data_IF_881536889063
#
_entry.id   IF_881536889063
#
_cell.length_a   1.000
_cell.length_b   1.000
_cell.length_c   1.000
_cell.angle_alpha   90.00
_cell.angle_beta   90.00
_cell.angle_gamma   90.00
#
_symmetry.space_group_name_H-M   'P 1'
#
loop_
_entity.id
_entity.type
_entity.pdbx_description
1 polymer ?
#
# COMPACT_ATOMS: atom_id res chain seq x y z
N UNK A 1 -187.10 -30.89 5.43
CA UNK A 1 -185.87 -31.20 5.78
C UNK A 1 -185.82 -32.33 6.91
N UNK A 2 -186.22 -34.06 6.48
CA UNK A 2 -186.39 -35.11 7.31
C UNK A 2 -184.58 -35.74 7.44
N UNK A 3 -184.52 -36.49 8.43
CA UNK A 3 -183.44 -37.04 9.04
C UNK A 3 -182.41 -37.56 7.45
N UNK A 4 -183.16 -37.98 6.61
CA UNK A 4 -183.09 -38.13 4.59
C UNK A 4 -182.35 -37.02 4.47
N UNK A 5 -182.56 -35.98 4.67
CA UNK A 5 -182.39 -34.83 3.88
C UNK A 5 -181.04 -34.15 4.48
N UNK A 6 -180.65 -34.19 5.61
CA UNK A 6 -179.35 -34.24 6.56
C UNK A 6 -178.43 -35.24 5.79
N UNK A 7 -179.00 -36.16 5.52
CA UNK A 7 -177.28 -37.11 5.12
C UNK A 7 -177.36 -36.72 3.34
N UNK A 8 -178.39 -36.45 2.79
CA UNK A 8 -178.18 -36.01 1.43
C UNK A 8 -177.46 -34.88 1.27
N UNK A 9 -177.75 -34.02 2.20
CA UNK A 9 -176.75 -32.79 2.08
C UNK A 9 -175.13 -32.98 2.27
N UNK A 10 -174.48 -33.85 3.77
CA UNK A 10 -173.55 -34.57 3.79
C UNK A 10 -173.20 -34.81 2.45
N UNK A 11 -173.80 -35.88 1.77
CA UNK A 11 -173.30 -36.54 0.40
C UNK A 11 -172.50 -35.43 -0.24
N UNK A 12 -173.59 -34.93 -0.79
CA UNK A 12 -173.14 -33.75 -1.61
C UNK A 12 -171.86 -32.69 -0.94
N UNK A 13 -171.72 -32.94 0.27
CA UNK A 13 -170.66 -31.64 0.65
C UNK A 13 -169.67 -32.47 -0.04
N UNK A 14 -169.69 -33.76 0.75
CA UNK A 14 -168.37 -34.77 0.28
C UNK A 14 -168.03 -34.94 -1.19
N UNK A 15 -169.31 -35.12 -1.82
CA UNK A 15 -168.94 -34.89 -3.17
C UNK A 15 -167.98 -34.11 -3.73
N UNK A 16 -169.01 -32.71 -3.30
CA UNK A 16 -167.97 -31.65 -3.38
C UNK A 16 -167.13 -31.01 -3.38
N UNK A 17 -166.35 -32.01 -2.19
CA UNK A 17 -165.33 -31.51 -1.48
C UNK A 17 -164.39 -32.30 -2.27
N UNK A 18 -164.44 -33.47 -2.42
CA UNK A 18 -163.61 -34.50 -3.66
C UNK A 18 -163.46 -34.04 -5.04
N UNK A 19 -164.54 -33.23 -5.26
CA UNK A 19 -164.64 -32.57 -6.59
C UNK A 19 -163.55 -31.42 -6.92
N UNK A 20 -163.51 -29.98 -5.43
CA UNK A 20 -162.38 -29.79 -5.10
C UNK A 20 -161.08 -30.36 -5.04
N UNK A 21 -161.03 -31.54 -4.34
CA UNK A 21 -159.72 -32.04 -4.70
C UNK A 21 -159.24 -32.64 -5.88
N UNK A 22 -159.98 -33.04 -6.46
CA UNK A 22 -159.76 -33.81 -7.53
C UNK A 22 -159.38 -32.32 -8.68
N UNK A 23 -160.12 -30.82 -8.66
CA UNK A 23 -159.46 -29.91 -9.21
C UNK A 23 -158.38 -29.10 -8.54
N UNK A 24 -157.73 -29.44 -7.35
CA UNK A 24 -156.85 -28.93 -7.09
C UNK A 24 -155.09 -29.77 -7.34
N UNK A 25 -155.75 -31.36 -7.13
CA UNK A 25 -154.54 -32.24 -7.73
C UNK A 25 -154.22 -32.13 -9.25
N UNK A 26 -155.45 -31.76 -10.09
CA UNK A 26 -155.41 -31.66 -11.84
C UNK A 26 -154.56 -29.94 -11.89
N UNK A 27 -155.07 -28.93 -11.00
CA UNK A 27 -154.26 -27.94 -11.35
C UNK A 27 -152.84 -27.95 -10.90
N UNK A 28 -152.99 -28.67 -9.68
CA UNK A 28 -150.85 -29.33 -9.50
C UNK A 28 -150.46 -29.68 -10.18
N UNK A 29 -150.49 -30.52 -10.97
CA UNK A 29 -150.36 -31.53 -11.67
C UNK A 29 -150.21 -30.38 -13.69
N UNK A 30 -150.83 -29.72 -13.86
CA UNK A 30 -151.06 -29.29 -15.08
C UNK A 30 -149.74 -27.64 -14.73
N UNK A 31 -149.97 -27.28 -13.60
CA UNK A 31 -148.74 -26.34 -12.65
C UNK A 31 -147.20 -26.68 -13.37
N UNK A 32 -147.23 -28.25 -12.35
CA UNK A 32 -145.88 -28.95 -12.67
C UNK A 32 -145.58 -29.48 -13.65
N UNK A 33 -146.29 -29.88 -14.99
CA UNK A 33 -146.06 -29.79 -16.60
C UNK A 33 -145.61 -28.37 -16.76
N UNK A 34 -146.19 -27.30 -17.16
CA UNK A 34 -145.79 -26.66 -17.50
C UNK A 34 -144.30 -25.75 -16.90
N UNK A 35 -144.21 -26.02 -15.21
CA UNK A 35 -142.93 -25.48 -15.07
C UNK A 35 -141.93 -26.38 -15.26
N UNK A 36 -142.28 -27.66 -15.95
CA UNK A 36 -141.45 -28.72 -16.45
C UNK A 36 -140.74 -27.86 -17.66
N UNK A 37 -141.77 -27.30 -18.52
CA UNK A 37 -141.64 -26.93 -20.11
C UNK A 37 -140.69 -25.20 -19.92
N UNK A 38 -141.10 -24.60 -19.26
CA UNK A 38 -140.77 -23.22 -19.18
C UNK A 38 -140.16 -22.58 -17.92
N UNK A 39 -139.87 -23.92 -16.89
CA UNK A 39 -138.97 -23.55 -15.23
C UNK A 39 -136.94 -23.75 -15.64
N UNK A 40 -136.66 -22.41 -16.15
CA UNK A 40 -135.36 -21.76 -16.27
C UNK A 40 -134.36 -22.50 -15.13
N UNK A 41 -134.53 -22.76 -13.73
CA UNK A 41 -134.06 -23.69 -12.83
C UNK A 41 -134.01 -24.77 -12.80
N UNK A 42 -134.76 -26.20 -14.20
CA UNK A 42 -134.88 -27.02 -14.21
C UNK A 42 -133.66 -27.16 -15.28
N UNK A 43 -132.71 -28.16 -14.78
CA UNK A 43 -131.67 -28.86 -15.69
C UNK A 43 -132.16 -29.19 -16.96
N UNK A 44 -133.85 -29.91 -16.51
CA UNK A 44 -134.06 -31.11 -17.54
C UNK A 44 -135.32 -30.15 -18.51
N UNK A 45 -135.59 -28.78 -18.32
CA UNK A 45 -136.35 -28.59 -19.11
C UNK A 45 -136.02 -28.04 -20.20
N UNK A 46 -136.74 -27.99 -21.47
CA UNK A 46 -136.09 -27.96 -23.05
C UNK A 46 -135.78 -26.35 -23.32
N UNK A 47 -136.43 -25.87 -22.53
CA UNK A 47 -136.16 -24.23 -22.93
C UNK A 47 -134.86 -24.26 -22.50
N UNK A 48 -134.08 -24.63 -21.34
CA UNK A 48 -132.80 -24.43 -20.81
C UNK A 48 -131.96 -25.32 -21.79
N UNK A 49 -132.22 -26.38 -22.29
CA UNK A 49 -131.61 -27.31 -23.25
C UNK A 49 -131.53 -26.82 -24.42
N UNK A 50 -132.59 -26.35 -25.02
CA UNK A 50 -132.80 -25.52 -26.36
C UNK A 50 -131.45 -23.84 -26.12
N UNK A 51 -131.90 -23.27 -25.16
CA UNK A 51 -130.70 -21.87 -24.74
C UNK A 51 -129.55 -22.29 -24.81
N UNK A 52 -129.03 -23.62 -24.36
CA UNK A 52 -127.71 -24.03 -23.99
C UNK A 52 -127.54 -24.27 -25.29
N UNK A 53 -127.82 -25.10 -26.07
CA UNK A 53 -127.11 -25.23 -27.61
C UNK A 53 -127.61 -24.38 -28.38
N UNK A 54 -128.67 -23.44 -27.94
CA UNK A 54 -128.13 -21.64 -28.87
C UNK A 54 -127.00 -20.84 -28.79
N UNK A 55 -126.67 -21.36 -27.31
CA UNK A 55 -125.42 -20.27 -26.93
C UNK A 55 -124.45 -21.39 -27.55
N UNK A 56 -124.54 -22.43 -27.88
CA UNK A 56 -122.65 -23.04 -28.08
C UNK A 56 -122.87 -22.92 -29.67
N UNK A 57 -123.81 -22.92 -30.21
CA UNK A 57 -123.73 -22.79 -31.60
C UNK A 57 -123.60 -21.88 -31.99
N UNK A 58 -124.03 -20.47 -31.39
CA UNK A 58 -123.27 -19.29 -31.32
C UNK A 58 -122.22 -18.96 -31.04
N UNK A 59 -121.66 -19.18 -29.86
CA UNK A 59 -119.86 -19.47 -29.55
C UNK A 59 -119.42 -19.96 -30.65
N UNK A 60 -119.19 -20.74 -31.42
CA UNK A 60 -118.80 -21.64 -32.47
C UNK A 60 -118.86 -20.86 -33.97
N UNK A 61 -120.33 -20.20 -34.42
CA UNK A 61 -120.32 -19.42 -34.96
C UNK A 61 -119.29 -17.94 -35.03
N UNK A 62 -119.74 -17.54 -33.78
CA UNK A 62 -118.48 -16.46 -33.30
C UNK A 62 -117.07 -16.93 -33.10
N UNK A 63 -116.43 -17.99 -33.49
CA UNK A 63 -115.12 -18.02 -33.37
C UNK A 63 -114.86 -18.90 -34.76
N UNK A 64 -115.73 -19.59 -35.52
CA UNK A 64 -115.70 -19.15 -36.80
C UNK A 64 -115.31 -17.99 -37.42
N UNK A 65 -116.04 -17.01 -37.64
CA UNK A 65 -115.92 -16.24 -37.92
C UNK A 65 -114.78 -15.13 -37.33
N UNK A 66 -114.21 -15.10 -36.07
CA UNK A 66 -112.99 -14.85 -35.80
C UNK A 66 -111.98 -15.29 -36.73
N UNK A 67 -111.86 -16.76 -37.12
CA UNK A 67 -110.94 -17.28 -37.74
C UNK A 67 -111.04 -17.14 -39.47
N UNK A 68 -112.36 -16.68 -39.33
CA UNK A 68 -111.90 -15.78 -41.30
C UNK A 68 -111.68 -14.36 -40.90
N UNK A 69 -112.03 -13.82 -39.88
CA UNK A 69 -111.02 -11.90 -39.97
C UNK A 69 -110.04 -12.68 -39.89
N UNK A 70 -109.21 -13.46 -38.89
CA UNK A 70 -107.58 -13.63 -38.60
C UNK A 70 -107.25 -14.15 -39.99
N UNK A 71 -107.66 -15.09 -41.13
CA UNK A 71 -107.38 -15.36 -42.14
C UNK A 71 -107.34 -14.45 -42.70
N UNK A 72 -108.28 -13.41 -43.33
CA UNK A 72 -108.81 -12.38 -44.15
C UNK A 72 -107.38 -11.33 -43.76
N UNK A 73 -107.16 -11.11 -42.33
CA UNK A 73 -105.69 -10.35 -42.24
C UNK A 73 -104.78 -9.93 -42.66
N UNK A 74 -104.42 -11.65 -41.94
CA UNK A 74 -103.38 -12.30 -42.77
C UNK A 74 -103.12 -12.69 -44.19
N UNK A 75 -104.29 -12.97 -45.28
CA UNK A 75 -103.92 -12.83 -46.42
C UNK A 75 -104.27 -11.38 -47.36
N UNK A 76 -104.56 -10.46 -46.50
CA UNK A 76 -104.60 -8.93 -46.93
C UNK A 76 -102.90 -8.55 -46.62
N UNK A 77 -102.66 -9.19 -45.15
CA UNK A 77 -101.18 -8.64 -44.66
C UNK A 77 -100.15 -9.02 -46.01
N UNK A 78 -100.54 -10.27 -46.65
CA UNK A 78 -99.82 -10.88 -47.96
C UNK A 78 -100.15 -10.15 -49.27
N UNK A 79 -100.67 -10.00 -49.09
CA UNK A 79 -101.24 -9.41 -51.07
C UNK A 79 -101.63 -8.04 -50.97
N UNK A 80 -101.49 -7.31 -49.93
CA UNK A 80 -101.57 -5.40 -49.92
C UNK A 80 -100.13 -5.46 -50.77
N UNK A 81 -100.05 -4.45 -51.59
CA UNK A 81 -99.11 -3.79 -52.38
C UNK A 81 -98.51 -2.89 -51.07
N UNK A 82 -97.17 -3.02 -50.94
CA UNK A 82 -96.12 -2.00 -50.27
C UNK A 82 -95.92 -0.36 -51.32
N UNK A 83 -95.34 0.36 -50.63
CA UNK A 83 -94.43 1.20 -51.26
C UNK A 83 -94.39 1.08 -52.33
N UNK A 84 -93.10 0.26 -52.62
CA UNK A 84 -92.52 -0.36 -53.90
C UNK A 84 -93.22 -0.85 -55.22
N UNK A 85 -94.84 -0.79 -55.53
CA UNK A 85 -95.47 -0.90 -55.89
C UNK A 85 -95.77 -3.01 -55.89
N UNK A 86 -94.93 -3.84 -55.47
CA UNK A 86 -95.33 -5.29 -54.87
C UNK A 86 -95.69 -5.90 -53.46
N UNK A 87 -96.40 -6.79 -53.91
CA UNK A 87 -97.17 -7.52 -52.29
C UNK A 87 -95.97 -8.32 -51.78
N UNK A 88 -95.74 -8.38 -50.46
CA UNK A 88 -94.76 -9.11 -49.99
C UNK A 88 -94.61 -10.59 -50.72
N UNK A 89 -95.38 -11.24 -50.98
CA UNK A 89 -95.07 -12.54 -51.64
C UNK A 89 -94.32 -12.19 -53.08
N UNK A 90 -94.39 -11.38 -53.57
CA UNK A 90 -93.53 -10.50 -54.39
C UNK A 90 -92.03 -10.89 -53.89
N UNK A 91 -91.92 -9.66 -53.32
CA UNK A 91 -90.75 -9.07 -53.09
C UNK A 91 -90.01 -10.48 -51.63
N UNK A 92 -90.34 -11.38 -51.43
CA UNK A 92 -89.68 -12.49 -51.04
C UNK A 92 -89.35 -13.64 -52.49
N UNK A 93 -89.89 -13.61 -53.41
CA UNK A 93 -89.45 -14.07 -54.95
C UNK A 93 -88.13 -13.35 -55.66
N UNK A 94 -88.65 -12.26 -56.10
CA UNK A 94 -87.69 -11.06 -56.18
C UNK A 94 -85.95 -11.42 -55.50
N UNK A 95 -86.14 -11.52 -54.15
CA UNK A 95 -85.07 -11.80 -52.82
C UNK A 95 -84.73 -13.08 -53.45
N UNK A 96 -85.08 -14.21 -54.04
CA UNK A 96 -85.15 -15.65 -53.73
C UNK A 96 -84.66 -15.83 -55.89
N UNK A 97 -84.57 -14.55 -56.29
CA UNK A 97 -84.25 -14.61 -57.98
C UNK A 97 -82.48 -14.98 -57.85
N UNK A 98 -82.70 -15.97 -58.67
CA UNK A 98 -81.78 -17.15 -59.34
C UNK A 98 -80.18 -15.51 -59.44
N UNK A 99 -80.36 -14.62 -60.10
CA UNK A 99 -79.57 -13.42 -60.18
C UNK A 99 -79.06 -13.06 -58.90
N UNK A 100 -80.12 -12.85 -57.91
CA UNK A 100 -79.47 -12.50 -56.38
C UNK A 100 -78.51 -13.26 -55.67
N UNK A 101 -78.95 -14.75 -55.68
CA UNK A 101 -78.47 -15.65 -55.42
C UNK A 101 -76.77 -15.89 -55.95
N UNK A 102 -76.72 -15.99 -57.15
CA UNK A 102 -75.69 -15.84 -58.24
C UNK A 102 -74.42 -14.44 -57.83
N UNK A 103 -74.90 -13.24 -57.77
CA UNK A 103 -74.35 -12.10 -57.21
C UNK A 103 -73.87 -12.02 -55.55
N UNK A 104 -74.98 -12.90 -54.79
CA UNK A 104 -74.12 -13.34 -53.31
C UNK A 104 -73.08 -14.24 -53.40
N UNK A 105 -73.42 -15.29 -54.13
CA UNK A 105 -72.47 -16.54 -54.65
C UNK A 105 -70.81 -15.90 -54.81
N UNK A 106 -71.02 -14.85 -56.34
CA UNK A 106 -69.75 -14.10 -56.73
C UNK A 106 -69.15 -13.37 -55.32
N UNK A 107 -70.02 -12.51 -54.82
CA UNK A 107 -69.15 -11.90 -53.85
C UNK A 107 -68.80 -12.19 -52.59
N UNK A 108 -69.10 -13.74 -52.45
CA UNK A 108 -68.56 -14.61 -51.55
C UNK A 108 -67.42 -15.14 -51.24
N UNK A 109 -67.53 -15.62 -53.03
CA UNK A 109 -66.41 -15.92 -53.56
C UNK A 109 -64.91 -14.87 -54.04
N UNK A 110 -65.22 -14.17 -54.16
CA UNK A 110 -64.60 -12.60 -54.49
C UNK A 110 -63.62 -12.36 -52.84
N UNK A 111 -64.84 -12.61 -52.31
CA UNK A 111 -64.33 -11.97 -50.71
C UNK A 111 -63.28 -13.08 -49.92
N UNK A 112 -63.74 -14.27 -50.56
CA UNK A 112 -62.49 -15.55 -50.10
C UNK A 112 -61.45 -15.54 -50.25
N UNK A 113 -61.53 -15.06 -52.01
CA UNK A 113 -60.04 -14.61 -53.14
C UNK A 113 -59.51 -13.43 -52.17
N UNK A 114 -60.36 -12.41 -51.83
CA UNK A 114 -59.26 -11.33 -51.23
C UNK A 114 -58.51 -11.52 -49.63
N UNK A 115 -59.39 -12.48 -49.28
CA UNK A 115 -58.68 -12.86 -48.04
C UNK A 115 -57.70 -13.91 -47.89
N UNK A 116 -57.75 -14.79 -49.07
CA UNK A 116 -56.97 -15.27 -49.10
C UNK A 116 -55.39 -14.55 -49.67
N UNK A 117 -55.60 -13.89 -50.38
CA UNK A 117 -54.40 -13.02 -51.35
C UNK A 117 -54.04 -11.97 -50.29
N UNK A 118 -54.56 -11.64 -48.97
CA UNK A 118 -54.11 -10.49 -48.02
C UNK A 118 -53.37 -11.79 -46.98
N UNK A 119 -53.81 -12.95 -46.54
CA UNK A 119 -53.46 -13.61 -45.40
C UNK A 119 -52.45 -14.82 -46.10
N UNK A 120 -53.22 -15.54 -46.76
CA UNK A 120 -52.23 -16.51 -47.88
C UNK A 120 -51.80 -16.17 -49.10
N UNK A 121 -50.54 -15.43 -48.75
CA UNK A 121 -49.68 -15.18 -49.66
C UNK A 121 -48.55 -16.73 -50.09
N UNK A 122 -48.06 -16.64 -51.05
CA UNK A 122 -46.46 -17.08 -51.66
C UNK A 122 -45.89 -17.72 -50.27
N UNK A 123 -45.78 -16.70 -49.13
CA UNK A 123 -44.91 -16.61 -48.02
C UNK A 123 -45.51 -17.59 -47.26
N UNK A 124 -46.94 -18.32 -47.39
CA UNK A 124 -47.54 -18.86 -45.87
C UNK A 124 -48.55 -17.67 -45.18
N UNK A 125 -48.67 -18.53 -44.00
CA UNK A 125 -50.09 -17.78 -43.48
C UNK A 125 -49.63 -16.79 -42.65
N UNK A 126 -50.04 -15.34 -43.02
CA UNK A 126 -49.64 -14.11 -42.29
C UNK A 126 -49.96 -14.03 -40.76
N UNK A 127 -51.01 -14.96 -40.42
CA UNK A 127 -51.19 -15.14 -38.96
C UNK A 127 -50.21 -16.00 -38.40
N UNK A 128 -49.79 -16.44 -38.56
CA UNK A 128 -48.53 -18.00 -38.45
C UNK A 128 -47.32 -17.14 -38.17
N UNK A 129 -46.65 -16.55 -39.46
CA UNK A 129 -45.48 -15.69 -39.27
C UNK A 129 -46.02 -14.89 -38.48
N UNK A 130 -46.55 -13.92 -37.82
CA UNK A 130 -47.09 -12.73 -37.13
C UNK A 130 -47.01 -13.79 -35.69
N UNK A 131 -47.28 -14.75 -35.40
CA UNK A 131 -47.25 -15.51 -34.03
C UNK A 131 -45.80 -15.78 -33.93
N UNK A 132 -45.38 -16.27 -35.13
CA UNK A 132 -43.63 -17.10 -34.79
C UNK A 132 -43.21 -15.69 -34.57
N UNK A 133 -43.03 -14.60 -35.05
CA UNK A 133 -42.45 -13.36 -34.71
C UNK A 133 -43.08 -12.34 -33.72
N UNK A 134 -44.28 -12.57 -33.16
CA UNK A 134 -44.49 -12.41 -31.90
C UNK A 134 -44.05 -13.09 -30.52
N UNK A 135 -43.71 -14.22 -30.58
CA UNK A 135 -43.01 -15.69 -29.93
C UNK A 135 -41.43 -15.23 -30.20
N UNK A 136 -40.78 -14.96 -31.02
CA UNK A 136 -39.28 -14.84 -30.99
C UNK A 136 -39.25 -13.44 -30.21
N UNK A 137 -40.27 -12.31 -30.51
CA UNK A 137 -39.48 -10.97 -29.44
C UNK A 137 -39.80 -11.11 -27.97
N UNK A 138 -41.12 -12.07 -28.01
CA UNK A 138 -41.82 -12.37 -25.99
C UNK A 138 -40.25 -13.18 -26.03
N UNK A 139 -39.68 -14.37 -26.16
CA UNK A 139 -38.75 -14.64 -25.52
C UNK A 139 -37.65 -14.01 -25.46
N UNK A 140 -36.99 -12.89 -26.64
CA UNK A 140 -36.15 -12.02 -26.58
C UNK A 140 -36.24 -10.99 -25.40
N UNK A 141 -37.64 -10.60 -25.23
CA UNK A 141 -37.88 -9.60 -23.82
C UNK A 141 -37.98 -10.37 -22.71
N UNK A 142 -38.33 -11.99 -22.81
CA UNK A 142 -38.20 -12.62 -21.36
C UNK A 142 -36.53 -12.90 -21.25
N UNK A 143 -35.62 -12.82 -22.15
CA UNK A 143 -33.89 -13.27 -22.11
C UNK A 143 -33.73 -11.56 -21.36
N UNK A 144 -34.09 -10.54 -21.75
CA UNK A 144 -33.75 -9.46 -21.50
C UNK A 144 -33.89 -8.99 -20.28
N UNK A 145 -35.21 -8.95 -19.98
CA UNK A 145 -35.84 -8.35 -18.52
C UNK A 145 -36.60 -9.73 -17.46
N UNK A 146 -37.10 -10.72 -18.05
CA UNK A 146 -37.76 -11.59 -17.18
C UNK A 146 -36.59 -12.20 -16.10
N UNK A 147 -37.27 -11.82 -14.81
CA UNK A 147 -36.00 -12.43 -13.91
C UNK A 147 -36.59 -13.37 -13.22
N UNK A 148 -36.22 -14.50 -13.20
CA UNK A 148 -36.59 -15.69 -12.50
C UNK A 148 -35.94 -16.26 -11.20
N UNK A 149 -36.14 -16.59 -9.90
CA UNK A 149 -35.94 -16.63 -8.76
C UNK A 149 -34.55 -17.20 -8.70
N UNK A 150 -34.17 -18.23 -9.73
CA UNK A 150 -32.31 -18.60 -9.85
C UNK A 150 -31.53 -18.13 -10.56
N UNK A 151 -32.31 -17.14 -11.64
CA UNK A 151 -31.59 -16.62 -12.99
C UNK A 151 -31.77 -14.43 -13.11
N UNK A 152 -30.48 -14.34 -13.22
CA UNK A 152 -30.95 -12.71 -12.77
C UNK A 152 -31.26 -12.53 -14.78
N UNK A 153 -31.62 -11.57 -14.98
CA UNK A 153 -31.87 -11.12 -16.17
C UNK A 153 -30.72 -10.90 -16.88
N UNK A 154 -30.56 -10.61 -18.20
CA UNK A 154 -29.30 -10.27 -18.75
C UNK A 154 -28.93 -8.74 -18.39
N UNK A 155 -30.12 -7.92 -18.87
CA UNK A 155 -29.85 -6.23 -17.97
C UNK A 155 -29.66 -6.18 -16.81
N UNK A 156 -30.00 -6.95 -15.81
CA UNK A 156 -29.55 -7.06 -14.58
C UNK A 156 -28.00 -7.75 -14.57
N UNK A 157 -27.62 -8.50 -14.70
CA UNK A 157 -26.08 -9.31 -15.02
C UNK A 157 -24.77 -8.11 -15.49
N UNK A 158 -25.54 -7.45 -16.73
CA UNK A 158 -24.90 -6.22 -17.48
C UNK A 158 -25.07 -4.68 -16.01
N UNK A 159 -25.82 -4.91 -15.62
CA UNK A 159 -25.86 -3.49 -14.47
C UNK A 159 -24.79 -4.19 -13.40
N UNK A 160 -24.97 -5.12 -13.17
CA UNK A 160 -23.97 -5.51 -12.03
C UNK A 160 -22.05 -5.74 -12.28
N UNK A 161 -22.03 -6.04 -13.95
CA UNK A 161 -20.66 -6.03 -14.43
C UNK A 161 -20.62 -4.71 -14.24
N UNK A 162 -21.32 -3.53 -14.58
CA UNK A 162 -21.00 -2.34 -14.81
C UNK A 162 -20.84 -1.52 -13.46
N UNK A 163 -21.57 -2.11 -12.63
CA UNK A 163 -21.21 -0.98 -11.15
C UNK A 163 -19.77 -1.58 -10.49
N UNK A 164 -19.43 -3.34 -10.80
CA UNK A 164 -18.63 -3.84 -10.47
C UNK A 164 -17.03 -3.19 -11.19
N UNK A 165 -17.39 -2.82 -12.29
CA UNK A 165 -16.13 -1.98 -13.44
C UNK A 165 -15.82 -0.51 -12.70
N UNK A 166 -17.03 -0.20 -12.02
CA UNK A 166 -16.63 1.32 -11.19
C UNK A 166 -16.13 1.30 -10.39
N UNK A 167 -16.32 0.10 -9.19
CA UNK A 167 -16.05 0.30 -8.26
C UNK A 167 -14.56 -0.57 -8.12
N UNK A 168 -14.59 -1.06 -8.80
CA UNK A 168 -12.30 -1.23 -9.37
C UNK A 168 -11.86 -0.50 -10.27
N UNK A 169 -12.43 1.00 -10.97
CA UNK A 169 -11.98 1.48 -11.45
C UNK A 169 -11.88 2.74 -10.14
N UNK A 170 -12.56 3.33 -9.21
CA UNK A 170 -12.89 3.83 -8.49
C UNK A 170 -11.64 3.63 -7.28
N UNK A 171 -11.13 2.55 -6.97
CA UNK A 171 -10.06 1.74 -6.56
C UNK A 171 -8.70 1.99 -7.09
N UNK A 172 -8.35 2.11 -8.41
CA UNK A 172 -7.51 1.80 -9.39
C UNK A 172 -7.13 3.30 -9.48
N UNK A 173 -8.42 4.09 -10.17
CA UNK A 173 -7.97 5.50 -10.72
C UNK A 173 -8.11 7.02 -10.56
N UNK A 174 -9.46 7.18 -9.44
CA UNK A 174 -9.30 8.20 -8.48
C UNK A 174 -10.48 8.02 -7.39
N UNK A 175 -10.44 8.21 -6.40
CA UNK A 175 -11.40 8.49 -5.40
C UNK A 175 -11.17 9.74 -5.04
N UNK A 176 -11.53 10.97 -4.58
CA UNK A 176 -11.57 12.32 -4.28
C UNK A 176 -10.85 11.46 -2.83
N UNK A 177 -10.80 10.44 -2.20
CA UNK A 177 -10.10 10.29 -0.98
C UNK A 177 -8.23 10.17 -1.61
N UNK A 178 -7.61 10.57 -0.83
CA UNK A 178 -6.03 10.58 -0.73
C UNK A 178 -5.47 9.00 -0.39
N UNK A 179 -6.46 7.65 -0.78
CA UNK A 179 -5.82 6.25 -0.68
C UNK A 179 -5.59 5.39 -1.76
N UNK A 180 -6.84 6.16 -2.92
CA UNK A 180 -6.16 5.03 -4.33
C UNK A 180 -5.15 4.75 -4.42
N UNK A 181 -5.21 3.42 -5.17
CA UNK A 181 -3.82 2.83 -5.76
C UNK A 181 -2.92 4.12 -6.35
N UNK A 182 -3.61 4.65 -7.33
CA UNK A 182 -2.88 5.07 -8.07
C UNK A 182 -2.18 6.93 -7.16
N UNK A 183 -2.95 6.88 -6.16
CA UNK A 183 -2.33 8.16 -4.85
C UNK A 183 -1.57 7.46 -4.70
N UNK A 184 -1.33 6.23 -4.26
CA UNK A 184 -0.16 5.78 -3.54
C UNK A 184 1.05 5.69 -4.06
N UNK A 185 0.85 5.16 -5.63
CA UNK A 185 2.29 5.31 -6.32
C UNK A 185 2.71 6.58 -6.58
N UNK A 186 1.61 7.54 -7.26
CA UNK A 186 2.21 8.79 -7.04
C UNK A 186 3.51 8.70 -5.85
N UNK A 187 3.04 8.94 -4.28
CA UNK A 187 3.79 9.33 -3.32
C UNK A 187 4.91 8.76 -3.49
N UNK A 188 4.92 7.61 -3.29
CA UNK A 188 6.10 6.31 -3.58
C UNK A 188 6.83 6.61 -4.36
N UNK A 189 6.25 6.75 -5.34
CA UNK A 189 7.16 7.56 -6.74
C UNK A 189 7.97 8.67 -6.57
N UNK A 190 7.32 10.01 -5.78
CA UNK A 190 7.38 11.15 -5.17
C UNK A 190 8.62 10.83 -4.40
N UNK A 191 8.64 9.51 -3.78
CA UNK A 191 9.43 9.44 -2.59
C UNK A 191 10.59 9.29 -3.29
N UNK A 192 10.65 8.07 -4.02
CA UNK A 192 11.49 7.47 -5.10
C UNK A 192 12.56 8.51 -5.61
N UNK A 193 11.94 9.24 -6.35
CA UNK A 193 12.72 10.34 -7.29
C UNK A 193 13.26 11.20 -6.04
N UNK A 194 12.91 11.75 -4.93
CA UNK A 194 13.28 12.71 -3.74
C UNK A 194 14.76 11.92 -3.70
N UNK A 195 14.53 10.59 -2.99
CA UNK A 195 15.70 9.78 -2.45
C UNK A 195 16.29 9.39 -3.49
N UNK A 196 16.48 9.20 -5.11
CA UNK A 196 17.40 9.35 -5.55
C UNK A 196 17.99 10.80 -6.09
N UNK A 197 17.44 11.61 -5.72
CA UNK A 197 17.50 13.44 -6.17
C UNK A 197 19.12 13.05 -4.49
N UNK A 198 18.70 13.19 -3.75
CA UNK A 198 19.45 12.98 -2.50
C UNK A 198 20.56 12.17 -2.68
N UNK A 199 20.56 10.67 -3.35
CA UNK A 199 21.60 9.86 -3.75
C UNK A 199 22.52 10.19 -4.95
N UNK A 200 22.08 10.57 -5.87
CA UNK A 200 22.98 11.82 -6.72
C UNK A 200 23.46 12.56 -6.29
N UNK A 201 23.05 13.51 -5.45
CA UNK A 201 23.23 14.57 -4.54
C UNK A 201 24.55 14.34 -3.65
N UNK A 202 24.73 12.91 -2.92
CA UNK A 202 25.70 12.39 -2.37
C UNK A 202 26.34 11.70 -3.00
N UNK A 203 26.43 10.69 -3.86
CA UNK A 203 27.35 10.55 -4.73
C UNK A 203 28.29 12.03 -5.26
N UNK A 204 27.66 12.72 -5.89
CA UNK A 204 28.28 13.69 -6.59
C UNK A 204 29.53 14.47 -5.54
N UNK A 205 28.57 14.41 -4.10
CA UNK A 205 29.51 15.20 -2.64
C UNK A 205 30.85 14.46 -2.75
N UNK A 206 30.50 12.85 -3.24
CA UNK A 206 31.53 11.96 -2.06
C UNK A 206 32.39 11.79 -3.45
N UNK A 207 32.20 11.59 -4.53
CA UNK A 207 32.64 11.15 -6.00
C UNK A 207 33.28 12.04 -7.23
N UNK A 208 32.46 13.04 -6.77
CA UNK A 208 32.93 14.17 -7.87
C UNK A 208 31.63 14.21 -8.82
N UNK A 209 31.65 15.36 -9.72
CA UNK A 209 31.14 15.41 -11.27
C UNK A 209 32.10 16.30 -12.26
N UNK A 210 32.41 15.28 -13.09
CA UNK A 210 33.34 15.89 -13.84
C UNK A 210 32.69 16.71 -15.01
N UNK A 211 31.62 16.68 -15.29
CA UNK A 211 30.47 17.70 -15.88
C UNK A 211 30.12 19.09 -15.37
N UNK A 212 30.63 18.91 -13.85
CA UNK A 212 30.48 20.14 -12.96
C UNK A 212 31.56 21.21 -12.46
N UNK A 213 32.85 20.37 -12.00
CA UNK A 213 33.94 20.87 -12.21
C UNK A 213 33.78 20.79 -10.86
N UNK A 214 32.68 19.74 -9.82
CA UNK A 214 32.86 19.42 -8.39
C UNK A 214 33.91 18.69 -7.81
N UNK A 215 34.48 19.16 -6.96
CA UNK A 215 35.94 18.67 -6.43
C UNK A 215 34.86 17.35 -5.10
N UNK A 216 35.35 16.19 -5.49
CA UNK A 216 35.13 15.16 -5.06
C UNK A 216 36.15 14.94 -3.29
N UNK A 217 35.23 14.76 -2.10
CA UNK A 217 35.64 14.26 -1.02
C UNK A 217 36.18 13.33 -1.01
N UNK A 218 36.96 12.69 -1.89
CA UNK A 218 37.52 11.42 -2.17
C UNK A 218 38.92 12.08 -2.60
N UNK A 219 39.19 13.04 -3.57
CA UNK A 219 40.14 13.84 -3.95
C UNK A 219 40.72 14.62 -3.08
N UNK A 220 39.82 15.01 -1.98
CA UNK A 220 40.72 15.59 -0.59
C UNK A 220 40.79 15.01 0.27
N UNK A 221 40.55 13.57 0.45
CA UNK A 221 40.71 12.68 1.35
C UNK A 221 42.37 12.11 0.75
N UNK A 222 42.57 11.78 -0.45
CA UNK A 222 43.77 11.35 -1.06
C UNK A 222 44.48 12.43 -0.59
N UNK A 223 44.49 13.83 -0.99
CA UNK A 223 45.19 14.54 -0.83
C UNK A 223 45.98 15.14 0.25
N UNK A 224 44.72 14.87 1.35
CA UNK A 224 44.87 15.10 2.99
C UNK A 224 46.19 13.83 3.52
N UNK A 225 45.78 12.41 2.94
CA UNK A 225 46.43 11.50 3.40
C UNK A 225 47.86 12.24 2.86
N UNK A 226 48.16 12.06 1.56
CA UNK A 226 49.29 12.30 1.09
C UNK A 226 50.55 13.70 2.01
N UNK A 227 49.16 14.38 2.48
CA UNK A 227 50.04 15.54 2.98
C UNK A 227 50.59 15.05 4.20
N UNK A 228 49.56 14.13 4.97
CA UNK A 228 49.95 14.05 6.15
C UNK A 228 51.37 12.56 6.05
N UNK A 229 51.77 12.03 4.95
CA UNK A 229 52.59 11.32 4.99
C UNK A 229 53.96 12.07 4.61
N UNK A 230 53.70 12.98 3.54
CA UNK A 230 54.47 14.09 3.55
C UNK A 230 55.26 14.92 4.82
N UNK A 231 54.33 15.30 5.89
CA UNK A 231 54.83 15.60 7.19
C UNK A 231 55.41 14.76 7.87
N UNK A 232 54.63 13.42 7.82
CA UNK A 232 55.66 12.20 8.52
C UNK A 232 56.77 11.88 8.29
N UNK A 233 56.92 11.66 6.95
CA UNK A 233 58.53 11.93 6.67
C UNK A 233 59.60 12.50 6.77
N UNK A 234 59.11 14.07 6.96
CA UNK A 234 59.70 15.50 7.56
C UNK A 234 59.73 15.60 8.72
N UNK A 235 59.07 14.67 9.60
CA UNK A 235 58.99 15.12 10.54
C UNK A 235 59.76 13.50 11.45
N UNK A 236 59.92 12.27 10.70
CA UNK A 236 61.07 11.59 10.90
C UNK A 236 62.30 12.02 11.00
N UNK A 237 62.59 12.66 9.74
CA UNK A 237 63.93 13.30 9.03
C UNK A 237 64.43 14.18 10.08
N UNK A 238 63.51 15.28 10.47
CA UNK A 238 63.82 16.30 11.82
C UNK A 238 64.11 15.33 12.81
N UNK A 239 63.73 14.41 13.50
CA UNK A 239 64.02 13.56 14.45
C UNK A 239 65.33 12.80 14.58
N UNK A 240 65.50 12.51 13.17
CA UNK A 240 66.70 11.78 13.07
C UNK A 240 67.66 12.72 13.09
N UNK A 241 68.00 13.74 11.98
CA UNK A 241 68.56 15.03 12.39
C UNK A 241 68.68 15.50 13.48
N UNK A 242 68.57 15.72 14.11
CA UNK A 242 68.03 16.59 16.02
C UNK A 242 68.55 15.51 16.82
N UNK A 243 68.19 13.68 16.55
CA UNK A 243 69.27 13.13 17.86
C UNK A 243 70.39 12.43 17.10
N UNK A 244 70.94 12.56 15.92
CA UNK A 244 72.14 12.43 15.06
C UNK A 244 73.36 13.24 15.09
N UNK A 245 72.75 14.49 15.55
CA UNK A 245 73.68 15.60 15.14
C UNK A 245 73.76 16.18 16.73
N UNK A 246 72.39 16.45 17.45
CA UNK A 246 72.05 16.57 18.76
C UNK A 246 73.56 16.76 19.89
N UNK A 247 72.69 14.83 20.19
CA UNK A 247 73.46 14.29 21.44
C UNK A 247 74.37 13.69 20.74
N UNK A 248 75.04 12.54 19.99
CA UNK A 248 76.14 11.98 19.76
C UNK A 248 77.29 12.99 19.45
N UNK A 249 76.57 13.91 17.89
CA UNK A 249 77.29 15.09 18.13
C UNK A 249 78.08 16.07 19.10
N UNK A 250 76.86 16.49 19.47
CA UNK A 250 77.67 17.41 21.02
C UNK A 250 78.69 16.57 21.73
N UNK A 251 78.09 15.07 22.14
CA UNK A 251 79.70 14.15 23.13
C UNK A 251 80.71 14.30 21.98
N UNK A 252 80.47 13.86 20.77
CA UNK A 252 81.97 13.71 19.87
C UNK A 252 82.46 15.46 19.76
N UNK A 253 81.86 16.36 20.10
CA UNK A 253 82.54 17.97 19.83
C UNK A 253 83.21 18.02 21.20
N UNK A 254 82.81 17.56 22.51
CA UNK A 254 83.09 17.60 23.75
C UNK A 254 84.65 16.57 23.93
N UNK A 255 84.69 15.43 23.42
CA UNK A 255 85.75 14.28 23.23
C UNK A 255 86.42 15.17 22.43
N UNK A 256 86.15 16.02 21.73
CA UNK A 256 87.55 16.70 20.98
C UNK A 256 88.21 17.37 21.50
N UNK A 257 87.26 18.09 22.06
CA UNK A 257 87.60 19.67 22.51
C UNK A 257 88.76 19.11 24.07
N UNK A 258 88.32 18.36 24.83
CA UNK A 258 88.88 17.70 25.95
C UNK A 258 90.06 17.07 24.85
N UNK A 259 90.36 16.04 24.37
CA UNK A 259 91.14 15.97 23.83
C UNK A 259 92.43 16.77 23.58
N UNK A 260 92.25 17.64 23.02
CA UNK A 260 93.11 19.08 22.50
C UNK A 260 93.56 19.83 23.80
N UNK A 261 92.85 19.69 24.69
CA UNK A 261 92.76 20.02 26.46
C UNK A 261 93.94 19.24 26.75
N UNK A 262 93.70 18.10 26.45
CA UNK A 262 94.81 17.12 27.46
C UNK A 262 96.00 17.04 26.69
N UNK A 263 96.01 17.71 25.45
CA UNK A 263 97.50 17.51 24.37
C UNK A 263 98.19 19.13 25.51
N UNK A 264 97.47 19.98 24.97
CA UNK A 264 97.66 20.69 25.68
C UNK A 264 98.57 20.99 26.99
N UNK A 265 97.46 20.48 28.11
CA UNK A 265 98.12 20.22 29.15
C UNK A 265 99.78 19.26 29.32
N UNK A 266 99.39 18.05 28.17
CA UNK A 266 100.46 17.43 28.16
C UNK A 266 101.89 18.25 27.81
N UNK A 267 101.77 18.95 26.45
CA UNK A 267 102.58 20.00 26.33
C UNK A 267 102.95 20.93 27.03
N UNK A 268 102.36 21.78 27.98
CA UNK A 268 102.58 22.89 29.03
C UNK A 268 103.67 21.99 30.13
N UNK A 269 102.98 20.59 30.72
CA UNK A 269 103.98 19.75 31.34
C UNK A 269 105.30 19.55 31.02
N UNK A 270 105.44 18.94 29.27
CA UNK A 270 106.84 18.46 28.94
C UNK A 270 108.15 20.11 29.02
N UNK A 271 107.13 20.93 28.66
CA UNK A 271 107.71 22.55 28.44
C UNK A 271 108.37 22.82 29.57
N UNK A 272 107.79 22.75 30.66
CA UNK A 272 107.84 23.08 31.79
C UNK A 272 109.45 22.36 32.73
N UNK A 273 108.94 20.87 31.80
CA UNK A 273 109.92 19.73 32.49
C UNK A 273 111.52 20.77 31.58
N UNK A 274 110.93 20.69 30.50
CA UNK A 274 112.42 20.86 29.55
C UNK A 274 112.79 22.48 30.10
N UNK A 275 112.48 23.46 30.49
CA UNK A 275 112.73 24.78 30.66
C UNK A 275 113.35 24.26 32.29
N UNK A 276 112.78 23.50 32.68
CA UNK A 276 113.42 23.22 34.23
C UNK A 276 114.72 22.42 33.95
N UNK A 277 114.59 21.50 32.97
CA UNK A 277 116.35 21.14 32.95
C UNK A 277 117.47 22.06 32.20
N UNK A 278 116.94 22.83 31.60
CA UNK A 278 117.82 23.65 31.03
C UNK A 278 118.12 24.73 31.93
N UNK A 279 117.18 25.33 32.23
CA UNK A 279 117.88 26.06 33.72
C UNK A 279 118.57 25.79 34.50
N UNK A 280 118.55 24.31 34.87
CA UNK A 280 119.63 23.84 35.66
C UNK A 280 120.61 22.91 35.17
N UNK A 281 120.59 22.63 33.92
CA UNK A 281 122.20 22.70 33.54
C UNK A 281 122.59 23.75 33.11
N UNK A 282 122.09 25.06 32.99
CA UNK A 282 123.02 26.35 32.54
C UNK A 282 123.21 26.74 34.23
N UNK A 283 122.95 26.53 35.16
CA UNK A 283 123.02 26.76 36.72
C UNK A 283 123.88 26.08 37.47
N UNK A 284 124.10 24.54 36.62
CA UNK A 284 125.11 23.56 37.65
C UNK A 284 126.22 24.10 36.63
N UNK A 285 127.66 24.59 37.53
CA UNK A 285 128.88 24.12 37.27
C UNK A 285 129.70 22.78 37.74
N UNK A 286 129.23 22.23 36.65
CA UNK A 286 129.66 20.69 36.59
C UNK A 286 131.32 20.47 37.31
N UNK A 287 132.14 21.71 37.23
CA UNK A 287 133.41 21.20 37.57
C UNK A 287 133.96 21.80 38.74
N UNK A 288 133.11 22.26 39.60
CA UNK A 288 132.54 22.61 40.91
C UNK A 288 132.16 22.16 41.49
N UNK A 289 131.37 20.58 41.79
CA UNK A 289 130.41 20.20 42.70
C UNK A 289 130.61 20.03 44.76
N UNK A 290 131.89 19.92 44.81
CA UNK A 290 132.39 20.20 46.32
C UNK A 290 131.73 21.13 46.83
N UNK A 291 131.95 22.26 46.36
CA UNK A 291 131.74 23.62 47.06
C UNK A 291 130.46 24.05 47.09
N UNK A 292 129.39 23.34 47.76
CA UNK A 292 127.85 24.20 47.46
C UNK A 292 127.26 24.95 48.91
N UNK A 293 127.58 26.16 48.49
CA UNK A 293 126.93 26.65 49.42
C UNK A 293 124.78 26.12 49.85
N UNK A 294 124.83 26.55 51.03
CA UNK A 294 123.39 26.16 51.35
C UNK A 294 122.33 27.33 50.60
N UNK A 295 122.92 28.91 50.72
CA UNK A 295 122.45 29.52 50.47
C UNK A 295 121.93 29.13 48.60
N UNK A 296 123.12 28.78 47.91
CA UNK A 296 122.73 27.56 46.66
C UNK A 296 121.62 27.05 46.54
N UNK A 297 121.46 26.45 47.31
CA UNK A 297 120.56 25.22 47.50
C UNK A 297 118.79 25.85 48.01
N UNK A 298 119.03 26.93 48.66
CA UNK A 298 118.03 27.68 49.09
C UNK A 298 117.18 28.49 47.47
N UNK A 299 118.49 29.02 46.81
CA UNK A 299 117.75 30.06 45.90
C UNK A 299 117.29 29.10 44.51
N UNK A 300 118.44 28.20 44.48
CA UNK A 300 117.51 26.75 43.07
C UNK A 300 116.10 26.17 43.49
N UNK A 301 116.28 26.01 44.65
CA UNK A 301 114.67 25.68 45.49
C UNK A 301 113.29 26.50 45.12
N UNK A 302 114.39 27.96 45.47
CA UNK A 302 112.98 28.63 45.62
C UNK A 302 112.73 29.55 43.94
N UNK A 303 113.34 29.02 43.11
CA UNK A 303 113.72 29.44 41.74
C UNK A 303 112.37 28.29 41.06
N UNK A 304 112.81 26.88 41.77
CA UNK A 304 112.08 25.37 41.21
C UNK A 304 110.65 25.52 41.75
N UNK A 305 110.62 25.92 42.58
CA UNK A 305 108.95 26.28 43.59
C UNK A 305 107.89 26.32 43.01
N UNK A 306 107.89 27.66 41.73
CA UNK A 306 106.68 27.76 41.01
C UNK A 306 106.81 26.95 39.66
N UNK A 307 107.54 26.38 39.24
CA UNK A 307 107.70 25.38 38.05
C UNK A 307 107.31 24.11 38.76
N UNK A 308 108.03 23.35 39.51
CA UNK A 308 107.24 22.35 40.03
C UNK A 308 105.63 22.62 40.73
N UNK A 309 105.31 23.61 41.07
CA UNK A 309 103.52 23.93 40.95
C UNK A 309 103.12 24.04 40.05
N UNK A 310 103.62 24.52 39.26
CA UNK A 310 103.00 24.61 37.42
C UNK A 310 102.89 23.26 36.88
N UNK A 311 104.68 22.18 37.26
CA UNK A 311 104.06 20.98 36.84
C UNK A 311 102.78 20.20 37.33
N UNK A 312 102.85 20.21 38.89
CA UNK A 312 101.86 19.44 39.55
C UNK A 312 100.39 20.08 39.24
N UNK A 313 100.23 20.98 38.61
CA UNK A 313 98.55 21.73 38.32
C UNK A 313 98.74 20.95 36.75
N UNK A 314 99.51 21.09 35.92
CA UNK A 314 99.27 20.49 34.66
C UNK A 314 99.10 19.25 34.68
N UNK A 315 100.09 18.44 35.73
CA UNK A 315 99.45 16.91 35.98
C UNK A 315 98.04 16.25 36.40
N UNK A 316 97.45 16.99 37.62
CA UNK A 316 96.38 16.91 38.07
C UNK A 316 95.35 17.93 36.58
N UNK A 317 95.47 18.74 35.84
CA UNK A 317 94.49 18.75 34.85
C UNK A 317 94.56 17.50 33.91
N UNK A 318 95.98 17.59 33.46
CA UNK A 318 96.17 16.40 32.25
C UNK A 318 94.98 15.19 32.87
N UNK A 319 95.10 14.58 34.21
CA UNK A 319 94.58 13.37 35.14
C UNK A 319 93.11 13.97 34.85
N UNK A 320 92.12 15.18 34.96
CA UNK A 320 91.04 15.60 35.05
C UNK A 320 90.60 15.46 33.23
N UNK A 321 91.15 16.04 32.45
CA UNK A 321 90.71 15.80 31.19
C UNK A 321 90.49 14.41 30.34
N UNK A 322 91.98 13.29 30.92
CA UNK A 322 91.56 11.98 30.72
C UNK A 322 90.52 11.62 31.43
N UNK A 323 90.05 11.71 32.17
CA UNK A 323 89.01 10.85 32.88
C UNK A 323 87.18 11.74 31.96
N UNK A 324 88.12 13.19 31.82
CA UNK A 324 86.45 13.88 31.05
C UNK A 324 86.33 12.96 29.69
N UNK A 325 87.32 12.82 29.05
CA UNK A 325 87.57 12.03 27.68
C UNK A 325 86.88 10.70 27.81
N UNK A 326 87.29 9.78 28.70
CA UNK A 326 86.70 8.39 28.68
C UNK A 326 85.13 8.60 29.17
N UNK A 327 84.50 9.54 29.83
CA UNK A 327 83.23 9.68 30.06
C UNK A 327 82.70 10.08 28.84
N UNK A 328 82.67 11.22 28.42
CA UNK A 328 82.34 12.06 26.99
C UNK A 328 82.26 10.78 26.42
N UNK A 329 83.61 10.02 25.68
CA UNK A 329 83.54 8.82 24.85
C UNK A 329 82.78 7.74 24.43
N UNK A 330 82.47 7.53 26.36
CA UNK A 330 81.35 6.45 26.77
C UNK A 330 79.93 7.06 26.40
N UNK A 331 79.78 8.42 26.47
CA UNK A 331 78.31 9.05 26.30
C UNK A 331 78.15 9.11 24.80
N UNK A 332 79.05 9.30 24.17
CA UNK A 332 79.44 9.32 22.81
C UNK A 332 78.34 7.97 22.20
N UNK A 333 79.27 6.93 22.52
CA UNK A 333 79.10 5.33 22.29
C UNK A 333 77.92 5.78 22.70
N UNK A 334 77.17 5.32 23.53
CA UNK A 334 75.50 4.94 24.38
C UNK A 334 74.90 5.92 23.33
N UNK A 335 74.97 6.95 23.72
CA UNK A 335 74.50 8.23 22.29
C UNK A 335 74.48 7.22 20.89
N UNK A 336 75.51 6.65 20.08
CA UNK A 336 75.59 5.90 18.80
C UNK A 336 74.55 4.45 18.85
N UNK A 337 74.71 4.12 19.89
CA UNK A 337 74.30 2.97 20.60
C UNK A 337 72.68 3.02 20.25
N UNK A 338 72.11 3.76 20.86
CA UNK A 338 70.77 3.96 21.58
C UNK A 338 69.83 4.30 20.24
N UNK A 339 71.12 5.27 19.30
CA UNK A 339 70.47 5.56 17.28
C UNK A 339 70.10 4.57 17.32
N UNK A 340 71.27 3.21 16.77
CA UNK A 340 71.22 2.05 16.09
C UNK A 340 70.22 1.42 17.01
N UNK A 341 70.12 0.98 18.17
CA UNK A 341 68.57 0.44 18.50
C UNK A 341 67.42 0.75 18.26
N UNK A 342 67.31 2.27 18.46
CA UNK A 342 66.00 2.34 17.80
C UNK A 342 65.61 2.77 16.32
N UNK A 343 66.42 2.73 15.58
CA UNK A 343 66.86 2.37 14.43
C UNK A 343 65.74 1.06 14.08
N UNK A 344 66.61 -0.11 14.81
CA UNK A 344 66.41 -1.53 14.36
C UNK A 344 64.79 -1.99 15.34
N UNK A 345 64.43 -1.09 16.16
CA UNK A 345 63.36 -1.29 16.80
C UNK A 345 62.22 -0.77 16.20
N UNK A 346 62.23 0.24 15.11
CA UNK A 346 61.79 1.16 14.53
C UNK A 346 61.26 0.01 12.94
N UNK A 347 62.42 -0.53 12.48
CA UNK A 347 62.25 -1.71 11.70
C UNK A 347 61.16 -2.64 11.80
N UNK A 348 61.49 -3.03 13.28
CA UNK A 348 60.30 -4.11 13.79
C UNK A 348 59.04 -3.64 14.25
N UNK A 349 58.88 -2.16 13.94
CA UNK A 349 57.52 -2.17 13.84
C UNK A 349 56.45 -2.48 12.84
N UNK A 350 57.22 -2.42 11.81
CA UNK A 350 56.83 -2.64 10.67
C UNK A 350 55.75 -4.46 10.98
N UNK A 351 56.48 -5.76 11.57
CA UNK A 351 55.81 -6.51 11.67
C UNK A 351 55.30 -6.85 12.85
N UNK A 352 55.45 -6.00 14.28
CA UNK A 352 54.71 -6.50 15.22
C UNK A 352 54.79 -4.86 16.36
N UNK A 353 53.78 -4.12 15.98
CA UNK A 353 54.00 -2.55 16.54
C UNK A 353 53.75 -2.64 18.21
N UNK A 354 53.11 -3.63 18.74
CA UNK A 354 53.03 -3.71 20.03
C UNK A 354 54.30 -3.86 21.14
N UNK A 355 54.45 -4.97 20.24
CA UNK A 355 56.19 -5.58 21.14
C UNK A 355 57.34 -4.62 20.35
N UNK A 356 57.06 -3.54 19.52
CA UNK A 356 58.40 -2.50 18.92
C UNK A 356 58.55 -1.25 19.67
N UNK A 357 56.84 -1.19 19.98
CA UNK A 357 56.34 0.15 21.67
C UNK A 357 56.76 -0.44 22.87
N UNK A 358 56.69 -1.84 23.02
CA UNK A 358 57.06 -2.25 24.50
C UNK A 358 58.87 -1.95 24.48
N UNK A 359 59.46 -2.36 23.65
CA UNK A 359 60.90 -2.53 23.65
C UNK A 359 61.47 -0.67 23.09
N UNK A 360 60.77 0.16 22.76
CA UNK A 360 61.14 1.32 22.65
C UNK A 360 61.04 2.19 24.23
N UNK A 361 59.95 2.06 24.56
CA UNK A 361 59.97 2.21 26.03
C UNK A 361 60.93 1.80 26.77
N UNK A 362 61.41 0.48 26.87
CA UNK A 362 62.59 -0.21 27.41
C UNK A 362 63.97 0.46 27.36
N UNK A 363 64.35 0.45 26.19
CA UNK A 363 65.43 1.13 25.67
C UNK A 363 65.14 2.83 25.97
N UNK A 364 63.73 3.96 26.20
CA UNK A 364 64.17 4.95 26.47
C UNK A 364 64.11 5.05 28.14
N UNK A 365 63.74 4.01 28.86
CA UNK A 365 64.07 3.97 30.19
C UNK A 365 65.65 3.80 30.66
N UNK A 366 66.00 2.80 29.84
CA UNK A 366 67.40 2.63 30.14
C UNK A 366 68.36 3.53 29.63
N UNK A 367 67.83 4.35 28.73
CA UNK A 367 68.84 5.75 28.10
C UNK A 367 68.64 6.78 29.39
N UNK A 368 67.89 7.18 30.10
CA UNK A 368 67.59 7.83 31.21
C UNK A 368 68.58 7.37 32.10
N UNK A 369 68.41 6.64 32.89
CA UNK A 369 69.45 5.72 33.67
C UNK A 369 70.62 5.93 33.44
N UNK A 370 70.89 5.60 31.90
CA UNK A 370 72.41 6.23 31.38
C UNK A 370 72.91 7.47 31.31
N UNK A 371 72.21 7.98 30.95
CA UNK A 371 72.56 9.47 31.31
C UNK A 371 72.12 10.03 32.59
N UNK A 372 71.49 9.33 33.62
CA UNK A 372 71.42 10.51 34.68
C UNK A 372 72.48 10.58 35.41
N UNK A 373 73.55 9.73 35.24
CA UNK A 373 74.71 9.78 35.69
C UNK A 373 75.95 11.10 35.76
N UNK A 374 75.96 12.04 36.61
CA UNK A 374 76.44 13.18 35.95
C UNK A 374 77.70 12.83 35.99
N UNK A 375 78.94 13.42 35.09
CA UNK A 375 80.03 13.63 34.95
C UNK A 375 81.03 14.05 36.31
N UNK A 376 80.25 15.56 36.74
CA UNK A 376 80.56 16.25 37.89
C UNK A 376 81.53 15.74 38.49
N UNK A 377 80.37 14.46 39.22
CA UNK A 377 80.59 13.92 40.85
C UNK A 377 81.72 13.16 40.43
N UNK A 378 81.92 12.45 39.74
CA UNK A 378 83.35 11.85 39.30
C UNK A 378 84.75 12.72 39.59
N UNK A 379 84.71 13.68 39.12
CA UNK A 379 85.81 15.03 39.37
C UNK A 379 86.35 15.31 40.76
N UNK A 380 85.21 15.38 42.04
CA UNK A 380 85.37 15.84 42.77
C UNK A 380 85.58 14.48 43.87
N UNK A 381 85.95 13.65 42.96
CA UNK A 381 86.71 12.34 43.62
C UNK A 381 88.31 12.40 43.42
N UNK A 382 88.27 13.04 42.73
CA UNK A 382 89.49 13.17 41.83
C UNK A 382 90.62 14.89 42.98
N UNK A 383 89.62 15.41 43.22
CA UNK A 383 90.24 16.44 43.92
C UNK A 383 90.31 16.13 45.54
N UNK A 384 90.03 14.83 45.82
CA UNK A 384 90.78 14.64 47.59
C UNK A 384 91.67 13.66 46.95
N UNK A 385 91.63 12.57 46.10
CA UNK A 385 93.07 11.58 46.25
C UNK A 385 94.19 12.85 45.50
N UNK A 386 94.32 13.73 45.12
CA UNK A 386 95.15 14.58 44.95
C UNK A 386 96.38 15.57 45.47
N UNK A 387 95.44 15.77 47.04
CA UNK A 387 96.07 16.34 47.38
C UNK A 387 97.10 15.87 48.22
N UNK A 388 98.55 16.43 48.14
CA UNK A 388 99.79 16.33 48.56
C UNK A 388 99.82 16.18 50.30
N UNK A 389 98.71 16.23 51.00
CA UNK A 389 98.75 15.89 51.87
C UNK A 389 97.97 14.30 52.87
N UNK A 390 97.62 13.47 51.31
CA UNK A 390 97.11 12.02 51.56
C UNK A 390 98.45 11.17 51.47
N UNK A 391 99.55 11.64 50.49
CA UNK A 391 100.82 10.82 50.40
C UNK A 391 101.38 11.04 51.17
N UNK A 392 101.35 12.33 51.95
CA UNK A 392 102.15 12.25 53.39
C UNK A 392 101.55 11.38 54.61
N UNK A 393 99.94 11.47 54.77
CA UNK A 393 99.73 10.31 55.36
C UNK A 393 100.07 8.90 55.12
N UNK A 394 100.14 8.20 54.00
CA UNK A 394 99.98 6.83 53.54
C UNK A 394 101.70 6.28 54.01
N UNK A 395 102.33 7.22 54.17
CA UNK A 395 103.76 6.89 54.66
C UNK A 395 104.18 6.69 56.31
N UNK A 396 103.33 6.87 57.15
CA UNK A 396 103.39 7.27 58.12
C UNK A 396 102.76 5.07 59.39
N UNK A 397 102.19 4.69 58.21
CA UNK A 397 102.11 3.53 58.32
C UNK A 397 103.59 2.16 58.18
#
# INVERSE_FOLDING_TARGET
MSKKEIEDVLTRINEKLLDINNLYEKLENSYSINKAFIDENSDDSLKKLVNDELAIIKSQSNDVSKMLNQLQESFEFLTSLQNNGKNRIQYIYDLLSDKVLEDIKEKSESFYKSYNEVFNGENGDLAEDFITKYEKINNLYKKLYENNNDKQSVSEELEEKIDNFFETYSILIKNDDDNSIYNEFIKKNDDFNNKKIKLDSFYNKIFGNEKEDTKSLNNELEQRMKRLQEIEEEAKKIISLSSDAGLAGGFHQKVKEVKINKYVSLGVFVIVLIIMGVFNFNTIDFDNLKEIDVVSIITRFMINLPFLWIATVANINLNKYTKLEQEYSHKESLAKSFERYKTEIEKLDNIDSDKSNSLMISLMELNIEAFKVNPANSIDKIKSDSSLLDVFQRKKE
#
